data_IF_318375352754
#
_entry.id   IF_318375352754
#
_cell.length_a   1.000
_cell.length_b   1.000
_cell.length_c   1.000
_cell.angle_alpha   90.00
_cell.angle_beta   90.00
_cell.angle_gamma   90.00
#
_symmetry.space_group_name_H-M   'P 1'
#
loop_
_entity.id
_entity.type
_entity.pdbx_description
1 polymer ?
#
# COMPACT_ATOMS: atom_id res chain seq x y z
N UNK A 1 10.85 73.69 8.91
CA UNK A 1 10.65 73.22 7.35
C UNK A 1 10.44 71.90 8.04
N UNK A 2 9.29 70.75 7.47
CA UNK A 2 8.91 69.64 7.38
C UNK A 2 10.01 69.08 6.70
N UNK A 3 10.74 68.05 6.95
CA UNK A 3 11.60 66.88 6.30
C UNK A 3 10.18 65.65 5.98
N UNK A 4 9.84 65.84 5.34
CA UNK A 4 9.07 64.13 4.56
C UNK A 4 10.49 63.15 4.55
N UNK A 5 9.97 62.09 5.75
CA UNK A 5 10.45 60.70 5.79
C UNK A 5 9.67 59.92 4.70
N UNK A 6 10.04 59.73 3.09
CA UNK A 6 9.64 59.01 2.26
C UNK A 6 9.33 57.76 2.36
N UNK A 7 8.31 57.04 2.16
CA UNK A 7 8.09 55.99 2.75
C UNK A 7 8.40 54.96 1.63
N UNK A 8 9.42 54.32 2.05
CA UNK A 8 10.13 53.00 1.11
C UNK A 8 9.20 52.21 0.88
N UNK A 9 8.88 52.03 -0.18
CA UNK A 9 8.18 50.44 -0.51
C UNK A 9 8.60 49.38 -0.52
N UNK A 10 8.30 48.28 0.39
CA UNK A 10 8.83 47.52 0.95
C UNK A 10 9.40 46.64 -0.68
N UNK A 11 10.00 45.68 -1.18
CA UNK A 11 10.12 45.02 -2.76
C UNK A 11 9.06 44.00 -2.23
N UNK A 12 8.79 44.04 -3.60
CA UNK A 12 7.38 42.71 -4.22
C UNK A 12 7.59 41.29 -3.09
N UNK A 13 8.72 40.86 -2.93
CA UNK A 13 9.13 39.59 -2.54
C UNK A 13 9.09 39.13 -1.43
N UNK A 14 9.04 40.78 -0.35
CA UNK A 14 8.90 40.79 1.36
C UNK A 14 7.63 40.99 1.70
N UNK A 15 6.82 41.92 0.61
CA UNK A 15 5.01 41.38 0.64
C UNK A 15 4.81 40.14 0.67
N UNK A 16 4.59 39.72 1.97
CA UNK A 16 4.86 37.90 2.23
C UNK A 16 3.25 37.50 0.67
N UNK A 17 3.67 36.68 0.29
CA UNK A 17 2.53 35.95 -0.14
C UNK A 17 1.95 35.10 1.38
N UNK A 18 0.74 36.45 1.39
CA UNK A 18 -0.14 35.77 2.14
C UNK A 18 -0.84 34.21 2.28
N UNK A 19 -0.29 33.16 3.33
CA UNK A 19 -0.59 32.17 3.22
C UNK A 19 -1.90 32.16 2.45
N UNK A 20 -2.27 31.50 1.47
CA UNK A 20 -3.61 31.36 0.84
C UNK A 20 -4.17 30.61 1.84
N UNK A 21 -4.79 30.93 2.80
CA UNK A 21 -5.77 30.13 3.67
C UNK A 21 -6.76 29.10 2.71
N UNK A 22 -6.77 27.49 2.68
CA UNK A 22 -7.60 26.90 1.67
C UNK A 22 -9.26 27.29 2.28
N UNK A 23 -10.07 28.14 1.73
CA UNK A 23 -11.28 28.23 2.29
C UNK A 23 -12.24 27.23 1.17
N UNK A 24 -13.08 26.93 2.37
CA UNK A 24 -14.26 25.20 1.70
C UNK A 24 -14.58 26.17 0.33
N UNK A 25 -15.36 27.29 0.50
CA UNK A 25 -16.22 28.25 -0.97
C UNK A 25 -15.16 28.64 -2.17
N UNK A 26 -13.90 28.52 -2.17
CA UNK A 26 -13.13 28.39 -3.34
C UNK A 26 -12.81 27.25 -3.79
N UNK A 27 -13.05 26.05 -3.25
CA UNK A 27 -12.60 24.91 -3.76
C UNK A 27 -13.58 24.43 -4.83
N UNK A 28 -13.04 23.66 -5.88
CA UNK A 28 -13.63 23.00 -6.99
C UNK A 28 -14.59 22.06 -6.47
N UNK A 29 -16.13 21.44 -7.48
CA UNK A 29 -16.98 20.58 -7.12
C UNK A 29 -16.06 19.35 -6.56
N UNK A 30 -15.04 19.05 -7.56
CA UNK A 30 -14.44 18.27 -7.69
C UNK A 30 -13.93 17.89 -6.16
N UNK A 31 -13.01 19.01 -5.77
CA UNK A 31 -12.12 19.14 -4.75
C UNK A 31 -13.13 18.59 -3.36
N UNK A 32 -14.23 19.18 -3.11
CA UNK A 32 -15.43 19.11 -2.09
C UNK A 32 -15.44 17.52 -1.75
N UNK A 33 -16.12 16.68 -3.55
CA UNK A 33 -16.47 15.68 -3.69
C UNK A 33 -14.74 14.59 -2.47
N UNK A 34 -13.90 15.08 -3.45
CA UNK A 34 -12.91 14.16 -3.37
C UNK A 34 -12.45 14.00 -1.24
N UNK A 35 -13.15 15.21 -0.77
CA UNK A 35 -12.88 15.89 0.54
C UNK A 35 -13.99 14.38 1.36
N UNK A 36 -15.22 14.78 0.77
CA UNK A 36 -16.41 14.22 1.53
C UNK A 36 -15.68 12.29 1.32
N UNK A 37 -15.72 11.90 0.29
CA UNK A 37 -14.99 10.76 -0.05
C UNK A 37 -13.92 10.19 0.82
N UNK A 38 -12.78 10.81 0.97
CA UNK A 38 -12.02 10.55 1.87
C UNK A 38 -12.69 10.27 3.37
N UNK A 39 -13.22 10.88 3.72
CA UNK A 39 -14.37 10.44 5.06
C UNK A 39 -14.93 9.68 5.19
N UNK A 40 -15.22 9.99 3.98
CA UNK A 40 -16.44 8.68 3.93
C UNK A 40 -15.69 7.00 3.95
N UNK A 41 -14.87 7.16 3.09
CA UNK A 41 -13.95 5.87 3.12
C UNK A 41 -13.08 5.41 4.46
N UNK A 42 -12.58 6.70 4.80
CA UNK A 42 -11.93 6.49 6.16
C UNK A 42 -12.72 5.97 7.26
N UNK A 43 -13.72 6.37 7.53
CA UNK A 43 -14.74 5.32 8.33
C UNK A 43 -15.59 4.19 7.84
N UNK A 44 -16.00 4.05 6.72
CA UNK A 44 -16.12 2.80 6.25
C UNK A 44 -14.96 1.71 6.33
N UNK A 45 -14.35 2.33 6.04
CA UNK A 45 -12.61 1.60 6.16
C UNK A 45 -12.18 1.26 7.66
N UNK A 46 -12.44 1.47 8.56
CA UNK A 46 -12.43 1.70 10.02
C UNK A 46 -13.56 0.86 11.24
N UNK A 47 -14.65 1.07 10.30
CA UNK A 47 -15.43 0.10 10.07
C UNK A 47 -15.27 -1.29 10.28
N UNK A 48 -15.09 -1.59 9.31
CA UNK A 48 -14.81 -2.91 8.38
C UNK A 48 -14.06 -3.88 9.17
N UNK A 49 -12.58 -2.63 9.27
CA UNK A 49 -11.50 -3.23 9.79
C UNK A 49 -11.87 -3.98 11.31
N UNK A 50 -12.29 -2.68 12.28
CA UNK A 50 -12.67 -3.47 13.53
C UNK A 50 -13.96 -4.01 13.85
N UNK A 51 -14.52 -4.65 12.37
CA UNK A 51 -15.80 -5.28 13.13
C UNK A 51 -16.61 -4.03 13.39
N UNK A 52 -16.85 -2.85 13.30
CA UNK A 52 -17.27 -1.89 14.42
C UNK A 52 -19.10 -1.99 13.82
N UNK A 53 -19.95 -2.84 13.72
CA UNK A 53 -21.30 -2.90 13.37
C UNK A 53 -21.65 -4.01 13.70
N UNK A 54 -21.36 -4.83 14.88
CA UNK A 54 -22.53 -6.02 15.14
C UNK A 54 -22.23 -7.49 14.06
N UNK A 55 -21.84 -7.12 12.52
CA UNK A 55 -21.97 -7.95 11.50
C UNK A 55 -21.21 -9.56 11.84
N UNK A 56 -20.03 -9.52 13.25
CA UNK A 56 -19.59 -10.50 13.79
C UNK A 56 -21.02 -10.88 14.51
N UNK A 57 -21.87 -10.85 14.77
CA UNK A 57 -22.82 -11.47 15.73
C UNK A 57 -23.85 -11.94 14.13
N UNK A 58 -24.08 -11.50 12.93
CA UNK A 58 -24.57 -11.81 11.67
C UNK A 58 -24.35 -12.21 10.78
N UNK A 59 -23.08 -12.76 11.11
CA UNK A 59 -22.24 -13.65 10.44
C UNK A 59 -22.14 -15.15 11.35
N UNK A 60 -22.57 -15.99 10.84
CA UNK A 60 -21.93 -17.15 11.30
C UNK A 60 -20.91 -17.51 11.61
N UNK A 61 -20.00 -18.06 12.95
CA UNK A 61 -19.15 -18.33 13.73
C UNK A 61 -17.96 -18.91 12.65
N UNK A 62 -18.64 -19.74 11.61
CA UNK A 62 -17.54 -20.37 10.83
C UNK A 62 -17.78 -19.88 9.45
N UNK A 63 -18.13 -18.79 9.24
CA UNK A 63 -17.03 -17.75 8.16
C UNK A 63 -16.77 -16.76 8.43
N UNK A 64 -16.11 -16.30 10.09
CA UNK A 64 -15.64 -15.36 10.41
C UNK A 64 -14.69 -15.55 11.50
N UNK A 65 -13.57 -16.13 11.18
CA UNK A 65 -12.45 -16.96 11.85
C UNK A 65 -12.09 -15.89 12.86
N UNK A 66 -11.70 -16.54 14.05
CA UNK A 66 -11.33 -15.65 15.31
C UNK A 66 -9.86 -14.80 15.00
N UNK A 67 -9.25 -14.92 13.84
CA UNK A 67 -8.05 -14.79 13.09
C UNK A 67 -8.18 -12.93 13.44
N UNK A 68 -7.04 -12.24 14.30
CA UNK A 68 -7.42 -10.94 14.33
C UNK A 68 -7.18 -9.91 12.95
N UNK A 69 -6.93 -10.89 11.46
CA UNK A 69 -7.70 -9.92 10.52
C UNK A 69 -8.61 -9.84 9.54
N UNK A 70 -9.31 -10.72 9.88
CA UNK A 70 -10.64 -10.86 9.58
C UNK A 70 -11.24 -9.98 8.87
N UNK A 71 -11.64 -9.84 8.32
CA UNK A 71 -12.43 -8.26 7.16
C UNK A 71 -13.53 -8.87 6.43
N UNK A 72 -14.73 -8.03 6.40
CA UNK A 72 -16.10 -8.69 5.36
C UNK A 72 -15.22 -9.12 4.23
N UNK A 73 -16.24 -9.63 3.50
CA UNK A 73 -15.70 -9.81 2.02
C UNK A 73 -15.57 -9.39 1.04
N UNK A 74 -16.04 -8.04 1.62
CA UNK A 74 -16.19 -6.98 0.18
C UNK A 74 -14.79 -6.31 0.45
N UNK A 75 -14.17 -6.14 1.64
CA UNK A 75 -12.73 -5.32 1.89
C UNK A 75 -12.01 -6.14 1.76
N UNK A 76 -11.91 -7.21 1.72
CA UNK A 76 -10.70 -8.22 2.19
C UNK A 76 -10.14 -8.12 0.89
N UNK A 77 -10.17 -8.92 -0.39
CA UNK A 77 -9.44 -8.20 -2.01
C UNK A 77 -8.94 -7.31 -2.07
N UNK A 78 -9.45 -5.85 -1.80
CA UNK A 78 -8.68 -4.65 -1.10
C UNK A 78 -7.54 -4.72 0.02
N UNK A 79 -7.48 -5.36 0.70
CA UNK A 79 -6.63 -5.49 1.75
C UNK A 79 -5.79 -6.57 1.51
N UNK A 80 -5.93 -7.37 1.10
CA UNK A 80 -4.94 -8.56 0.24
C UNK A 80 -3.69 -7.88 -0.03
N UNK A 81 -4.48 -7.21 -1.25
CA UNK A 81 -3.86 -5.90 -2.16
C UNK A 81 -2.73 -5.30 -1.37
N UNK A 82 -3.41 -4.49 -0.60
CA UNK A 82 -2.23 -3.74 0.11
C UNK A 82 -1.32 -4.19 1.35
N UNK A 83 -1.19 -5.62 1.41
CA UNK A 83 -0.81 -6.48 2.34
C UNK A 83 0.62 -6.96 1.39
N UNK A 84 0.13 -6.99 0.04
CA UNK A 84 1.24 -7.61 -0.82
C UNK A 84 1.81 -6.29 -1.00
N UNK A 85 1.26 -4.92 -1.56
CA UNK A 85 2.39 -3.85 -1.87
C UNK A 85 3.22 -3.82 -0.43
N UNK A 86 3.07 -3.68 0.82
CA UNK A 86 3.78 -3.67 2.00
C UNK A 86 5.01 -4.51 1.82
N UNK A 87 4.70 -6.06 1.48
CA UNK A 87 5.63 -6.74 1.75
C UNK A 87 6.46 -6.97 0.51
N UNK A 88 6.42 -6.77 -1.12
CA UNK A 88 6.68 -6.23 -2.04
C UNK A 88 7.79 -4.90 -1.45
N UNK A 89 7.71 -3.83 -0.49
CA UNK A 89 8.20 -2.78 -0.18
C UNK A 89 9.68 -3.73 0.90
N UNK A 90 9.39 -4.45 1.69
CA UNK A 90 10.56 -5.28 2.48
C UNK A 90 11.32 -5.94 1.05
N UNK A 91 10.63 -6.77 0.45
CA UNK A 91 11.25 -7.39 -0.86
C UNK A 91 12.08 -7.01 -1.89
N UNK A 92 11.79 -5.20 -2.54
CA UNK A 92 12.25 -4.20 -3.33
C UNK A 92 13.51 -4.12 -2.27
N UNK A 93 13.54 -3.49 -1.10
CA UNK A 93 14.26 -2.70 -0.70
C UNK A 93 15.64 -3.68 -0.13
N UNK A 94 14.87 -5.10 0.25
CA UNK A 94 16.09 -6.43 0.48
C UNK A 94 16.74 -6.78 -0.99
N UNK A 95 16.24 -6.23 -2.17
CA UNK A 95 17.18 -6.88 -3.04
C UNK A 95 17.96 -5.47 -3.19
N UNK A 96 17.44 -4.30 -3.06
CA UNK A 96 18.39 -3.08 -3.60
C UNK A 96 19.79 -3.04 -2.05
N UNK A 97 19.10 -3.52 -1.13
CA UNK A 97 19.80 -3.13 0.35
C UNK A 97 20.80 -4.53 0.20
N UNK A 98 20.13 -5.69 -0.17
CA UNK A 98 20.91 -7.07 0.15
C UNK A 98 22.16 -6.93 -0.61
N UNK A 99 23.30 -7.40 0.22
CA UNK A 99 24.41 -7.53 -0.30
C UNK A 99 24.56 -9.18 -1.53
N UNK A 100 25.24 -9.98 -2.04
CA UNK A 100 25.32 -11.21 -2.83
C UNK A 100 24.72 -12.29 -1.77
N UNK A 101 24.94 -12.11 -0.62
CA UNK A 101 24.69 -12.80 0.23
C UNK A 101 23.08 -13.02 1.07
N UNK A 102 22.15 -11.95 0.39
CA UNK A 102 20.75 -12.01 1.25
C UNK A 102 20.24 -11.44 0.29
N UNK A 103 19.32 -12.78 0.38
CA UNK A 103 18.46 -12.80 -1.29
C UNK A 103 17.29 -12.84 -0.44
N UNK A 104 15.71 -12.25 -1.54
CA UNK A 104 14.62 -12.70 -0.60
C UNK A 104 14.26 -14.68 -1.40
N UNK A 105 13.79 -15.19 0.00
CA UNK A 105 13.70 -16.47 -0.15
C UNK A 105 12.10 -16.58 -0.71
N UNK A 106 11.26 -15.94 0.39
CA UNK A 106 9.98 -15.98 0.04
C UNK A 106 9.11 -14.64 0.06
N UNK A 107 7.79 -14.46 -0.61
CA UNK A 107 7.10 -13.81 -0.05
C UNK A 107 5.84 -14.74 0.08
N UNK A 108 5.03 -14.59 1.44
CA UNK A 108 4.01 -14.92 1.36
C UNK A 108 3.07 -13.96 1.88
N UNK A 109 1.33 -14.39 1.49
CA UNK A 109 0.54 -13.72 2.00
C UNK A 109 -0.54 -14.22 2.21
N UNK A 110 -0.67 -14.53 3.82
CA UNK A 110 -1.26 -15.80 4.16
C UNK A 110 -2.88 -14.97 4.36
N UNK A 111 -3.93 -15.33 4.46
CA UNK A 111 -5.56 -15.32 4.40
C UNK A 111 -5.91 -14.20 6.01
N UNK A 112 -4.97 -15.11 6.82
CA UNK A 112 -5.57 -15.25 8.27
C UNK A 112 -4.36 -14.32 9.22
N UNK A 113 -3.08 -14.56 8.80
CA UNK A 113 -2.07 -13.91 9.59
C UNK A 113 -1.46 -12.69 8.96
N UNK A 114 -1.70 -11.91 7.90
CA UNK A 114 -1.15 -10.97 7.16
C UNK A 114 -0.01 -11.48 6.13
N UNK A 115 1.07 -10.65 5.63
CA UNK A 115 2.35 -11.01 4.96
C UNK A 115 3.55 -11.46 5.92
N UNK A 116 4.40 -12.19 4.95
CA UNK A 116 5.11 -12.57 5.49
C UNK A 116 6.55 -12.78 4.27
N UNK A 117 7.63 -11.57 4.75
CA UNK A 117 8.32 -11.79 3.46
C UNK A 117 10.14 -12.14 4.20
N UNK A 118 10.47 -13.67 3.95
CA UNK A 118 11.48 -14.54 4.16
C UNK A 118 12.81 -13.92 4.00
N UNK A 119 13.91 -13.90 4.22
CA UNK A 119 15.42 -13.65 3.83
C UNK A 119 16.56 -14.92 3.88
N UNK A 120 17.30 -15.26 2.41
CA UNK A 120 17.86 -16.21 2.08
C UNK A 120 18.72 -16.41 3.61
N UNK A 121 19.86 -15.69 4.24
CA UNK A 121 20.60 -16.19 5.36
C UNK A 121 19.99 -15.67 6.57
N UNK A 122 18.19 -15.61 7.01
CA UNK A 122 17.85 -15.22 8.54
C UNK A 122 17.84 -13.70 8.86
N UNK A 123 18.05 -13.71 10.29
CA UNK A 123 18.50 -12.63 10.74
C UNK A 123 19.82 -12.34 10.82
N UNK A 124 19.96 -11.05 10.05
CA UNK A 124 21.74 -10.58 10.32
C UNK A 124 21.24 -9.18 11.18
N UNK A 125 21.57 -8.90 12.25
CA UNK A 125 22.04 -7.58 12.51
C UNK A 125 22.72 -6.25 12.54
N UNK A 126 22.44 -6.24 11.02
CA UNK A 126 22.88 -5.02 10.30
C UNK A 126 22.18 -4.25 9.53
N UNK A 127 22.44 -2.92 9.49
CA UNK A 127 21.63 -1.50 9.54
C UNK A 127 20.90 -2.06 8.02
N UNK A 128 21.50 -3.06 6.88
CA UNK A 128 20.79 -3.37 5.39
C UNK A 128 19.85 -3.75 5.86
N UNK A 129 19.18 -4.87 6.78
CA UNK A 129 18.12 -5.39 7.40
C UNK A 129 17.66 -4.68 8.15
N UNK A 130 17.74 -3.86 8.49
CA UNK A 130 17.13 -2.72 9.71
C UNK A 130 16.32 -1.85 8.48
N UNK A 131 16.90 -1.61 7.66
CA UNK A 131 16.27 -0.84 6.23
C UNK A 131 15.35 -1.60 5.61
N UNK A 132 15.03 -2.88 5.38
CA UNK A 132 14.19 -3.70 4.90
C UNK A 132 13.27 -4.07 5.44
N UNK A 133 13.17 -3.92 6.75
CA UNK A 133 12.09 -4.50 7.48
C UNK A 133 11.25 -2.80 7.67
N UNK A 134 12.00 -1.87 7.69
CA UNK A 134 11.13 -0.91 7.68
C UNK A 134 10.43 -0.30 6.06
N UNK A 135 10.78 -1.23 5.42
CA UNK A 135 10.71 -0.79 3.85
C UNK A 135 9.02 -1.14 3.96
N UNK A 136 8.08 -1.88 4.31
CA UNK A 136 6.87 -2.14 4.11
C UNK A 136 5.86 -1.48 4.29
N UNK A 137 6.07 -0.74 5.58
CA UNK A 137 5.77 0.56 6.15
C UNK A 137 5.90 1.85 5.38
N UNK A 138 7.19 1.80 5.18
CA UNK A 138 7.55 3.14 4.30
C UNK A 138 6.86 3.45 2.64
N UNK A 139 6.89 1.81 2.14
CA UNK A 139 6.75 2.00 0.64
C UNK A 139 5.26 1.90 0.55
N UNK A 140 4.87 1.46 1.61
CA UNK A 140 3.33 1.23 1.23
C UNK A 140 2.44 2.51 1.92
N UNK A 141 2.85 3.01 2.53
CA UNK A 141 2.67 4.69 2.73
C UNK A 141 2.89 5.60 1.32
N UNK A 142 3.72 5.03 1.28
CA UNK A 142 4.15 6.64 -0.25
C UNK A 142 3.24 5.98 -1.41
N UNK A 143 3.12 4.81 -1.42
CA UNK A 143 2.28 4.10 -2.54
C UNK A 143 0.88 4.84 -2.55
N UNK A 144 0.32 4.67 -1.40
CA UNK A 144 -0.81 4.96 -0.64
C UNK A 144 -1.15 6.84 -0.81
N UNK A 145 0.19 7.35 -0.25
CA UNK A 145 -0.09 8.94 -0.57
C UNK A 145 -0.45 9.05 -1.87
N UNK A 146 0.90 8.63 -3.12
CA UNK A 146 0.75 8.96 -4.33
C UNK A 146 -0.22 8.54 -5.23
N UNK A 147 -1.03 7.45 -4.87
CA UNK A 147 -2.67 7.02 -5.21
C UNK A 147 -3.56 8.16 -4.74
N UNK A 148 -3.41 8.56 -3.30
CA UNK A 148 -4.10 9.84 -2.92
C UNK A 148 -4.17 10.98 -3.55
N UNK A 149 -2.93 11.34 -4.04
CA UNK A 149 -3.10 12.59 -4.39
C UNK A 149 -3.50 12.31 -6.53
N UNK A 150 -3.18 10.96 -6.42
CA UNK A 150 -3.68 10.93 -8.13
C UNK A 150 -5.09 10.69 -7.73
N UNK A 151 -5.51 10.53 -7.09
CA UNK A 151 -7.28 10.55 -7.02
C UNK A 151 -7.77 11.40 -6.79
N UNK A 152 -7.23 13.00 -6.84
CA UNK A 152 -8.24 14.26 -6.81
C UNK A 152 -8.01 14.54 -7.83
N UNK A 153 -7.71 13.98 -9.39
CA UNK A 153 -8.11 14.44 -10.56
C UNK A 153 -7.72 13.11 -11.35
N UNK A 154 -8.74 12.82 -12.38
CA UNK A 154 -9.19 11.69 -13.24
C UNK A 154 -8.05 11.47 -14.33
N UNK A 155 -7.29 12.81 -14.68
CA UNK A 155 -5.87 12.07 -15.91
C UNK A 155 -4.54 11.58 -14.53
N UNK A 156 -4.09 12.12 -13.77
CA UNK A 156 -3.17 11.87 -12.95
C UNK A 156 -4.09 10.49 -12.59
N UNK A 157 -5.31 9.99 -12.27
CA UNK A 157 -5.72 8.73 -11.53
C UNK A 157 -5.29 7.84 -12.95
N UNK A 158 -5.59 8.36 -14.44
CA UNK A 158 -5.14 7.27 -15.30
C UNK A 158 -3.89 6.51 -15.34
N UNK A 159 -2.66 7.46 -15.10
CA UNK A 159 -1.73 7.29 -14.80
C UNK A 159 -0.87 6.17 -13.74
N UNK A 160 -1.70 6.68 -12.53
CA UNK A 160 -1.38 5.98 -11.42
C UNK A 160 -2.28 4.73 -11.47
N UNK A 161 -3.32 4.28 -12.89
CA UNK A 161 -4.03 3.09 -12.90
C UNK A 161 -2.98 2.20 -13.81
N UNK A 162 -2.65 2.91 -14.55
CA UNK A 162 -1.69 1.85 -15.73
C UNK A 162 -0.36 1.51 -14.71
N UNK A 163 0.20 2.01 -13.78
CA UNK A 163 1.38 1.92 -12.98
C UNK A 163 1.16 0.89 -12.41
N UNK A 164 -0.36 1.46 -11.39
CA UNK A 164 -0.74 0.04 -10.79
C UNK A 164 -1.11 -1.36 -11.39
N UNK A 165 -1.82 -0.93 -12.82
CA UNK A 165 -2.18 -2.45 -13.72
C UNK A 165 -1.53 -2.93 -14.04
N UNK A 166 -0.12 -2.24 -14.05
CA UNK A 166 1.39 -2.80 -15.03
C UNK A 166 2.11 -3.74 -13.55
N UNK A 167 2.17 -3.14 -12.46
CA UNK A 167 2.35 -3.81 -10.77
C UNK A 167 1.70 -5.20 -11.39
N UNK A 168 0.06 -4.91 -11.14
CA UNK A 168 -0.77 -6.25 -10.85
C UNK A 168 -0.48 -7.23 -12.04
N UNK A 169 -0.01 -6.62 -13.10
CA UNK A 169 0.22 -7.96 -14.46
C UNK A 169 1.18 -8.31 -14.14
N UNK A 170 2.60 -7.80 -13.96
CA UNK A 170 3.81 -8.21 -13.30
C UNK A 170 3.26 -9.52 -12.59
N UNK A 171 2.47 -9.08 -11.51
CA UNK A 171 2.40 -9.96 -10.31
C UNK A 171 1.89 -11.47 -10.74
N UNK A 172 0.81 -10.53 -11.50
CA UNK A 172 0.01 -12.23 -11.94
C UNK A 172 0.29 -13.13 -12.86
N UNK A 173 1.86 -12.84 -14.18
CA UNK A 173 2.42 -13.53 -14.44
C UNK A 173 3.45 -14.14 -13.62
N UNK A 174 3.96 -13.46 -12.72
CA UNK A 174 5.24 -14.44 -11.82
C UNK A 174 4.14 -15.12 -11.15
N UNK A 175 2.97 -14.88 -10.37
CA UNK A 175 2.05 -15.74 -10.18
C UNK A 175 1.63 -17.38 -11.00
N UNK A 176 1.34 -16.65 -12.06
CA UNK A 176 0.95 -17.83 -13.34
C UNK A 176 1.77 -18.50 -13.56
N UNK A 177 3.17 -18.20 -13.99
CA UNK A 177 4.66 -18.96 -14.14
C UNK A 177 4.97 -20.17 -12.82
N UNK A 178 4.86 -19.32 -11.62
CA UNK A 178 5.40 -19.79 -10.46
C UNK A 178 4.44 -20.87 -10.47
N UNK A 179 2.54 -20.88 -10.88
CA UNK A 179 1.72 -21.79 -10.36
C UNK A 179 2.45 -23.45 -10.73
N UNK A 180 2.02 -24.44 -9.47
CA UNK A 180 2.40 -25.39 -9.82
C UNK A 180 2.14 -26.13 -11.32
N UNK A 181 0.52 -26.02 -11.67
CA UNK A 181 0.03 -26.75 -12.87
C UNK A 181 0.77 -26.26 -13.97
N UNK A 182 1.23 -24.86 -14.12
CA UNK A 182 1.50 -24.32 -15.42
C UNK A 182 3.29 -24.82 -15.23
N UNK A 183 3.81 -24.87 -14.04
CA UNK A 183 5.79 -24.75 -14.06
C UNK A 183 5.51 -26.57 -14.36
N UNK A 184 4.46 -27.44 -13.88
CA UNK A 184 4.66 -29.03 -14.54
C UNK A 184 4.15 -29.24 -15.97
N UNK A 185 3.28 -28.31 -16.75
CA UNK A 185 3.61 -28.18 -17.69
C UNK A 185 4.70 -27.94 -18.78
N UNK A 186 5.07 -26.90 -18.15
CA UNK A 186 6.21 -26.30 -19.00
C UNK A 186 6.95 -27.36 -19.06
N UNK A 187 7.32 -28.04 -17.46
CA UNK A 187 8.36 -28.83 -17.57
C UNK A 187 8.27 -30.07 -18.14
N UNK A 188 7.27 -31.18 -18.43
CA UNK A 188 6.47 -31.73 -19.33
C UNK A 188 6.94 -31.66 -20.71
N UNK A 189 7.08 -30.43 -21.57
CA UNK A 189 6.89 -29.41 -22.29
C UNK A 189 8.64 -30.03 -22.91
N UNK A 190 9.45 -29.55 -21.86
CA UNK A 190 10.94 -29.03 -21.94
C UNK A 190 11.88 -30.27 -21.37
N UNK A 191 11.49 -31.27 -20.46
CA UNK A 191 12.11 -32.06 -19.70
C UNK A 191 11.26 -33.51 -20.25
N UNK A 192 11.85 -34.70 -21.13
CA UNK A 192 11.62 -35.65 -21.45
C UNK A 192 10.50 -36.52 -19.88
N UNK A 193 9.21 -37.15 -20.50
CA UNK A 193 8.15 -36.83 -19.74
C UNK A 193 8.62 -38.35 -18.31
N UNK A 194 9.19 -39.01 -18.79
CA UNK A 194 9.77 -40.05 -18.21
C UNK A 194 10.97 -39.08 -16.93
N UNK A 195 11.65 -38.82 -17.11
CA UNK A 195 12.66 -37.64 -16.39
C UNK A 195 11.58 -36.69 -15.59
N UNK A 196 10.55 -36.40 -15.66
CA UNK A 196 9.51 -35.20 -15.12
C UNK A 196 9.10 -36.01 -13.85
N UNK A 197 8.22 -37.43 -13.97
CA UNK A 197 7.49 -38.43 -13.37
C UNK A 197 8.65 -38.37 -12.44
N UNK A 198 10.07 -39.38 -13.29
CA UNK A 198 10.86 -39.81 -12.05
C UNK A 198 11.03 -38.96 -10.84
N UNK A 199 11.31 -37.39 -10.77
CA UNK A 199 11.83 -36.41 -10.09
C UNK A 199 10.45 -36.02 -9.50
N UNK A 200 9.39 -36.36 -9.92
CA UNK A 200 8.05 -35.90 -9.02
C UNK A 200 8.01 -37.13 -7.93
N UNK A 201 7.87 -38.53 -8.18
CA UNK A 201 7.94 -39.33 -7.53
C UNK A 201 8.80 -39.51 -6.56
N UNK A 202 9.88 -38.94 -6.77
CA UNK A 202 10.97 -38.92 -5.87
C UNK A 202 10.78 -37.73 -4.84
N UNK A 203 10.42 -36.21 -5.37
CA UNK A 203 10.30 -35.14 -4.66
C UNK A 203 8.99 -35.00 -3.71
N UNK A 204 8.51 -36.44 -3.66
CA UNK A 204 6.95 -37.05 -2.60
C UNK A 204 7.14 -37.76 -1.56
N UNK A 205 8.46 -38.23 -1.85
CA UNK A 205 8.89 -39.38 -1.30
C UNK A 205 9.64 -38.83 -0.15
N UNK A 206 10.31 -37.42 -0.43
CA UNK A 206 11.31 -37.12 0.37
C UNK A 206 10.73 -35.72 0.89
N UNK A 207 9.28 -35.69 1.17
CA UNK A 207 8.34 -35.03 1.63
C UNK A 207 8.21 -34.85 3.40
N UNK A 208 8.81 -33.85 4.44
CA UNK A 208 8.17 -33.66 5.36
C UNK A 208 6.73 -33.33 5.60
N UNK A 209 5.52 -33.31 6.15
CA UNK A 209 4.27 -33.13 6.62
C UNK A 209 4.47 -31.41 6.88
N UNK A 210 5.40 -30.84 7.26
CA UNK A 210 5.67 -29.30 7.42
C UNK A 210 5.51 -28.77 6.31
N UNK A 211 6.10 -29.75 5.40
CA UNK A 211 6.88 -28.76 4.21
C UNK A 211 5.93 -29.17 3.15
N UNK A 212 4.52 -30.05 3.02
CA UNK A 212 3.06 -30.28 2.44
C UNK A 212 2.54 -29.16 2.77
N UNK A 213 2.80 -28.78 4.33
CA UNK A 213 1.66 -27.41 5.17
C UNK A 213 2.17 -26.20 4.29
N UNK A 214 3.03 -26.04 4.31
CA UNK A 214 3.71 -24.58 3.94
C UNK A 214 3.70 -24.55 2.54
N UNK A 215 3.82 -25.91 1.77
CA UNK A 215 3.73 -25.71 0.26
C UNK A 215 2.50 -25.10 -0.23
N UNK A 216 1.08 -26.20 0.50
CA UNK A 216 0.06 -25.61 0.24
C UNK A 216 -0.56 -24.08 0.88
N UNK A 217 0.11 -23.31 1.64
CA UNK A 217 -0.25 -22.37 2.20
C UNK A 217 0.41 -21.46 1.17
N UNK A 218 1.88 -21.68 0.23
CA UNK A 218 2.09 -21.08 -0.89
C UNK A 218 1.24 -21.27 -1.81
N UNK A 219 0.51 -22.21 -2.16
CA UNK A 219 0.04 -22.39 -3.53
C UNK A 219 -1.16 -21.84 -3.63
N UNK A 220 -1.83 -21.76 -1.99
CA UNK A 220 -3.32 -21.33 -1.67
C UNK A 220 -3.08 -19.50 -1.37
N UNK A 221 -1.61 -18.93 -1.11
CA UNK A 221 -1.59 -17.22 -1.29
C UNK A 221 -1.49 -16.81 -2.70
N UNK A 222 -0.57 -17.92 -3.99
CA UNK A 222 -0.34 -18.14 -5.34
C UNK A 222 -2.03 -17.73 -5.70
N UNK A 223 -3.11 -18.84 -5.55
CA UNK A 223 -4.12 -18.33 -6.17
C UNK A 223 -4.95 -17.22 -5.52
N UNK A 224 -5.18 -16.77 -4.49
CA UNK A 224 -5.43 -15.48 -4.01
C UNK A 224 -5.16 -14.67 -4.60
N UNK A 225 -3.57 -14.75 -4.53
CA UNK A 225 -2.91 -13.17 -5.08
C UNK A 225 -3.22 -13.12 -6.79
N UNK A 226 -3.40 -14.11 -7.88
CA UNK A 226 -3.63 -14.04 -8.92
C UNK A 226 -5.21 -13.75 -8.64
N UNK A 227 -6.43 -14.56 -8.30
CA UNK A 227 -7.53 -14.38 -7.92
C UNK A 227 -7.95 -12.57 -8.08
N UNK A 228 -7.28 -11.68 -6.96
CA UNK A 228 -6.94 -10.15 -6.51
C UNK A 228 -6.73 -10.07 -7.61
N UNK A 229 -5.49 -9.75 -7.98
CA UNK A 229 -5.38 -9.14 -9.17
C UNK A 229 -5.87 -9.29 -10.46
N UNK A 230 -6.34 -10.31 -10.75
CA UNK A 230 -6.93 -10.44 -11.75
C UNK A 230 -8.46 -9.24 -11.93
N UNK A 231 -9.16 -9.00 -10.58
CA UNK A 231 -10.56 -8.38 -10.17
C UNK A 231 -10.09 -7.24 -10.16
N UNK A 232 -8.56 -6.98 -9.90
CA UNK A 232 -8.57 -5.26 -9.59
C UNK A 232 -8.15 -4.75 -11.12
N UNK A 233 -7.38 -5.80 -12.11
CA UNK A 233 -7.25 -5.30 -13.30
C UNK A 233 -9.10 -5.11 -14.00
N UNK A 234 -9.74 -5.94 -13.70
CA UNK A 234 -11.16 -5.61 -14.22
C UNK A 234 -11.86 -4.96 -13.45
N UNK A 235 -12.07 -4.28 -12.29
CA UNK A 235 -11.96 -3.09 -11.75
C UNK A 235 -11.17 -1.37 -12.30
N UNK A 236 -9.87 -1.48 -12.52
CA UNK A 236 -9.19 -1.02 -13.15
C UNK A 236 -9.91 -0.20 -14.58
N UNK A 237 -10.08 -1.71 -15.46
CA UNK A 237 -10.32 -1.73 -16.71
C UNK A 237 -11.77 -0.95 -16.38
N UNK A 238 -12.97 -1.78 -15.85
CA UNK A 238 -14.19 -0.66 -15.77
C UNK A 238 -14.33 0.58 -15.48
N UNK A 239 -13.85 0.90 -14.66
CA UNK A 239 -13.62 2.43 -14.34
C UNK A 239 -12.94 3.32 -15.16
N UNK A 240 -11.72 2.96 -15.69
CA UNK A 240 -11.77 3.47 -16.50
C UNK A 240 -12.31 4.22 -17.86
N UNK A 241 -13.41 3.10 -17.97
CA UNK A 241 -14.50 3.55 -19.62
C UNK A 241 -15.84 4.60 -19.07
N UNK A 242 -15.74 4.38 -17.45
CA UNK A 242 -17.03 4.85 -16.76
C UNK A 242 -17.00 6.52 -16.63
N UNK A 243 -17.73 6.94 -17.09
CA UNK A 243 -17.37 8.55 -16.70
C UNK A 243 -16.21 9.14 -17.23
N UNK A 244 -15.83 8.93 -18.64
CA UNK A 244 -14.29 9.91 -18.55
C UNK A 244 -13.30 9.75 -17.35
N UNK A 245 -13.09 8.50 -16.98
CA UNK A 245 -12.40 8.40 -15.75
C UNK A 245 -12.66 8.77 -14.33
N UNK A 246 -13.80 9.35 -14.42
CA UNK A 246 -14.19 10.06 -12.96
C UNK A 246 -14.62 8.86 -11.91
N UNK A 247 -14.75 7.54 -12.44
CA UNK A 247 -15.53 7.06 -11.54
C UNK A 247 -13.97 6.14 -11.07
N UNK A 248 -12.60 6.31 -12.12
CA UNK A 248 -11.67 5.34 -11.93
C UNK A 248 -11.14 6.83 -10.69
N UNK A 249 -11.43 8.02 -10.86
CA UNK A 249 -10.43 8.32 -9.72
C UNK A 249 -10.81 7.96 -8.29
N UNK A 250 -11.97 7.79 -8.15
CA UNK A 250 -12.07 7.52 -6.32
C UNK A 250 -12.05 6.54 -6.06
N UNK A 251 -11.80 5.21 -7.65
CA UNK A 251 -11.03 3.54 -6.97
C UNK A 251 -9.91 3.73 -6.57
N UNK A 252 -8.58 4.49 -7.70
CA UNK A 252 -7.59 5.28 -6.87
C UNK A 252 -7.49 5.53 -6.09
N UNK A 253 -7.85 6.86 -5.89
CA UNK A 253 -8.88 7.33 -4.20
C UNK A 253 -8.45 6.20 -3.37
N UNK A 254 -9.62 5.68 -2.94
CA UNK A 254 -10.11 4.65 -2.16
C UNK A 254 -8.90 3.42 -1.82
N UNK A 255 -7.94 3.17 -2.96
CA UNK A 255 -6.47 2.26 -2.59
C UNK A 255 -5.69 2.71 -2.49
N UNK A 256 -5.53 4.10 -2.07
CA UNK A 256 -4.39 5.32 -1.72
C UNK A 256 -5.03 5.07 -0.45
N UNK A 257 -5.79 5.18 -0.27
CA UNK A 257 -6.15 5.56 1.59
C UNK A 257 -6.19 3.84 2.26
N UNK A 258 -6.83 2.94 1.46
CA UNK A 258 -6.35 1.77 2.21
C UNK A 258 -5.10 1.39 2.08
N UNK A 259 -4.31 1.65 1.38
CA UNK A 259 -2.99 1.50 1.39
C UNK A 259 -2.26 2.62 2.70
N UNK A 260 -2.50 3.09 2.74
CA UNK A 260 -1.92 4.68 3.84
C UNK A 260 -2.42 3.96 5.48
N UNK A 261 -3.20 3.81 4.71
CA UNK A 261 -4.37 3.06 6.48
C UNK A 261 -3.82 1.83 6.75
N UNK A 262 -3.65 0.95 5.84
CA UNK A 262 -3.21 -0.62 5.97
C UNK A 262 -1.44 0.03 7.12
N UNK A 263 -0.67 0.44 6.62
CA UNK A 263 0.65 0.96 6.92
C UNK A 263 0.54 1.40 8.46
N UNK A 264 -0.79 2.40 8.54
CA UNK A 264 -0.57 2.86 9.80
C UNK A 264 -1.01 2.20 10.68
N UNK A 265 -2.00 1.26 10.68
CA UNK A 265 -2.61 -0.30 11.37
C UNK A 265 -1.47 -1.19 11.87
N UNK A 266 -0.58 -1.48 10.82
CA UNK A 266 -0.21 -2.24 10.87
C UNK A 266 1.16 -1.97 11.99
N UNK A 267 1.69 -0.71 11.76
CA UNK A 267 2.38 0.35 12.66
C UNK A 267 2.11 -0.27 14.24
N UNK A 268 0.53 -0.10 14.52
CA UNK A 268 -0.15 0.11 15.35
C UNK A 268 -0.16 -1.00 16.20
N UNK A 269 -0.50 -2.38 15.29
CA UNK A 269 -0.32 -3.57 15.50
C UNK A 269 1.09 -3.89 16.29
N UNK A 270 1.49 -3.98 15.16
CA UNK A 270 3.28 -3.98 15.79
C UNK A 270 3.46 -3.76 17.02
N UNK A 271 3.60 -2.28 17.27
CA UNK A 271 4.56 -1.54 18.21
C UNK A 271 3.91 -1.06 19.17
N UNK A 272 2.41 -0.87 18.95
CA UNK A 272 1.55 0.02 20.18
C UNK A 272 0.72 -1.42 20.88
N UNK A 273 0.00 -2.44 19.85
CA UNK A 273 -1.04 -3.51 20.67
C UNK A 273 -0.13 -4.50 20.73
N UNK A 274 0.21 -5.21 20.20
CA UNK A 274 1.06 -6.42 20.05
C UNK A 274 2.55 -6.45 20.66
N UNK A 275 2.96 -5.35 21.33
CA UNK A 275 4.35 -4.93 21.65
C UNK A 275 4.54 -6.14 22.50
N UNK A 276 5.66 -7.12 21.82
CA UNK A 276 6.30 -8.42 22.61
C UNK A 276 5.72 -9.92 21.90
N UNK A 277 5.15 -9.69 20.84
CA UNK A 277 5.16 -11.11 19.54
C UNK A 277 6.19 -10.86 18.87
N UNK A 278 7.17 -12.51 19.41
CA UNK A 278 8.38 -12.28 18.24
C UNK A 278 8.05 -12.32 16.60
N UNK A 279 8.39 -11.80 15.69
CA UNK A 279 8.16 -11.90 14.30
C UNK A 279 7.69 -10.42 13.93
N UNK A 280 7.01 -9.42 14.76
CA UNK A 280 6.75 -7.94 13.81
C UNK A 280 8.34 -7.27 13.42
N UNK A 281 7.56 -6.44 12.40
CA UNK A 281 8.44 -5.51 11.79
C UNK A 281 9.45 -4.95 13.09
N UNK A 282 8.50 -3.77 13.79
CA UNK A 282 9.14 -2.87 14.87
C UNK A 282 9.85 -3.53 15.48
N UNK A 283 9.45 -4.87 16.32
CA UNK A 283 10.40 -5.47 17.01
C UNK A 283 11.61 -5.67 16.38
N UNK A 284 11.46 -6.20 15.22
CA UNK A 284 12.94 -6.78 14.65
C UNK A 284 13.40 -5.66 14.36
N UNK A 285 12.90 -4.39 14.15
CA UNK A 285 14.16 -3.09 13.68
C UNK A 285 14.72 -2.94 15.14
N UNK A 286 13.80 -2.83 16.39
CA UNK A 286 13.95 -2.69 17.68
C UNK A 286 15.30 -3.54 18.48
N UNK A 287 14.52 -4.75 18.07
CA UNK A 287 16.04 -6.34 18.51
C UNK A 287 17.45 -5.61 17.78
N UNK A 288 17.59 -5.12 16.18
CA UNK A 288 18.45 -5.03 15.87
C UNK A 288 19.51 -3.56 16.61
N UNK A 289 19.00 -2.85 16.47
CA UNK A 289 18.94 -1.18 16.80
C UNK A 289 19.87 -1.55 18.66
N UNK A 290 19.20 -2.73 19.20
CA UNK A 290 19.72 -2.86 20.73
C UNK A 290 20.55 -4.13 20.57
N UNK A 291 20.72 -5.11 19.91
CA UNK A 291 21.65 -5.90 19.69
C UNK A 291 23.00 -4.89 18.82
N UNK A 292 22.93 -4.09 18.21
CA UNK A 292 23.94 -3.37 17.58
C UNK A 292 24.57 -2.52 18.48
N UNK A 293 24.08 -2.39 19.18
CA UNK A 293 24.33 -0.88 20.73
C UNK A 293 25.11 -1.98 22.03
N UNK A 294 25.15 -3.18 22.25
CA UNK A 294 25.30 -4.38 22.97
C UNK A 294 26.92 -4.51 22.22
N UNK A 295 26.75 -5.09 20.95
CA UNK A 295 27.72 -5.62 20.29
C UNK A 295 28.68 -4.32 20.62
N UNK A 296 28.47 -3.33 20.19
CA UNK A 296 29.40 -1.77 19.92
C UNK A 296 30.02 -1.89 21.77
N UNK A 297 29.32 -2.30 22.63
CA UNK A 297 29.81 -2.11 24.02
C UNK A 297 30.21 -3.48 24.33
N UNK A 298 30.66 -4.25 23.79
CA UNK A 298 30.58 -5.67 23.88
C UNK A 298 30.54 -6.51 25.07
N UNK A 299 28.75 -6.32 25.13
CA UNK A 299 27.88 -6.67 26.22
C UNK A 299 27.41 -7.34 25.62
N UNK A 300 27.52 -8.74 26.45
CA UNK A 300 26.30 -9.90 26.34
C UNK A 300 25.38 -10.11 27.29
N UNK A 301 24.49 -9.81 27.23
CA UNK A 301 23.02 -9.44 27.81
C UNK A 301 22.13 -11.12 27.84
N UNK A 302 21.40 -11.70 28.74
CA UNK A 302 20.29 -12.29 28.33
C UNK A 302 19.18 -11.77 27.81
N UNK A 303 18.17 -12.93 26.90
CA UNK A 303 17.02 -12.65 26.11
C UNK A 303 15.96 -12.00 27.17
N UNK A 304 15.65 -12.24 28.39
CA UNK A 304 14.83 -11.58 28.86
C UNK A 304 15.18 -10.10 29.19
N UNK A 305 16.38 -10.02 29.82
CA UNK A 305 16.95 -8.64 29.67
C UNK A 305 17.26 -7.34 28.29
N UNK A 306 16.97 -7.97 26.90
CA UNK A 306 17.00 -7.80 25.41
C UNK A 306 15.34 -7.57 26.19
N UNK A 307 14.71 -8.28 25.84
CA UNK A 307 13.38 -8.09 25.66
C UNK A 307 12.86 -7.05 26.93
N UNK A 308 13.49 -6.54 27.91
CA UNK A 308 13.13 -5.67 29.16
C UNK A 308 13.64 -4.44 28.61
N UNK A 309 14.75 -4.18 27.61
CA UNK A 309 15.23 -3.19 27.25
C UNK A 309 14.21 -2.28 25.60
N UNK A 310 13.97 -3.81 25.10
CA UNK A 310 12.99 -3.10 23.88
C UNK A 310 12.00 -2.55 23.90
N UNK A 311 11.27 -3.10 24.47
CA UNK A 311 9.43 -2.53 25.18
C UNK A 311 9.48 -1.33 25.03
N UNK A 312 9.91 -0.37 25.90
CA UNK A 312 9.83 0.92 26.22
C UNK A 312 10.08 1.64 24.54
N UNK A 313 11.42 0.91 23.62
CA UNK A 313 12.49 1.49 22.66
C UNK A 313 11.12 1.57 21.64
N UNK A 314 10.60 -0.34 21.53
CA UNK A 314 9.23 -0.72 20.32
C UNK A 314 8.34 0.52 20.52
N UNK A 315 7.34 1.01 21.48
CA UNK A 315 6.74 2.08 21.62
C UNK A 315 6.91 3.17 21.07
N UNK A 316 8.30 4.06 21.26
CA UNK A 316 8.93 5.09 20.57
C UNK A 316 9.15 4.95 19.49
N UNK A 317 9.74 4.02 19.16
CA UNK A 317 9.86 3.85 17.28
C UNK A 317 8.41 3.64 16.53
N UNK A 318 7.27 3.43 16.91
CA UNK A 318 6.25 2.89 16.69
C UNK A 318 5.32 4.08 16.79
N UNK A 319 5.73 5.12 17.62
CA UNK A 319 5.02 6.81 17.71
C UNK A 319 5.18 7.28 16.75
N UNK A 320 6.96 6.92 16.84
CA UNK A 320 7.72 8.04 15.52
C UNK A 320 7.18 7.89 14.11
N UNK A 321 7.13 6.41 13.70
CA UNK A 321 6.96 6.35 12.25
C UNK A 321 5.51 6.58 12.44
N UNK A 322 4.60 5.89 13.08
CA UNK A 322 3.22 6.50 13.09
C UNK A 322 2.91 7.71 12.93
N UNK A 323 3.71 8.97 13.28
CA UNK A 323 3.75 10.34 13.07
C UNK A 323 3.82 10.34 11.88
N UNK A 324 5.16 10.12 11.32
CA UNK A 324 5.34 10.36 10.09
C UNK A 324 4.89 9.97 8.95
N UNK A 325 4.24 8.84 8.80
CA UNK A 325 2.67 8.37 8.04
C UNK A 325 1.99 9.23 7.96
N UNK A 326 0.93 9.68 9.06
CA UNK A 326 0.28 10.70 9.00
C UNK A 326 0.71 11.86 8.52
N UNK A 327 1.90 12.00 8.84
CA UNK A 327 2.51 13.85 8.13
C UNK A 327 2.14 13.56 6.94
N UNK A 328 3.07 12.09 6.22
CA UNK A 328 2.97 11.93 5.09
C UNK A 328 1.44 12.28 4.14
N UNK A 329 0.48 11.52 5.08
CA UNK A 329 -0.76 11.23 4.46
C UNK A 329 -1.29 13.01 4.30
N UNK A 330 -1.55 13.27 5.78
CA UNK A 330 -2.01 14.82 5.27
C UNK A 330 -0.84 15.68 4.38
N UNK A 331 0.23 15.77 3.78
CA UNK A 331 0.99 16.52 3.31
C UNK A 331 0.49 15.87 1.64
N UNK A 332 0.27 14.68 1.30
CA UNK A 332 -0.12 14.60 -0.19
C UNK A 332 -1.66 14.80 -0.09
N UNK A 333 -2.57 15.07 0.88
CA UNK A 333 -4.38 15.43 0.53
C UNK A 333 -3.73 17.22 0.53
N UNK A 334 -3.18 17.96 1.40
CA UNK A 334 -2.76 19.76 1.18
C UNK A 334 -2.15 19.59 -0.46
N UNK A 335 -1.23 18.79 -0.82
CA UNK A 335 -0.68 19.20 -2.18
C UNK A 335 -1.51 18.78 -3.50
N UNK A 336 -2.35 17.53 -3.21
CA UNK A 336 -3.76 17.59 -4.12
C UNK A 336 -4.82 18.62 -4.03
N UNK A 337 -5.30 19.17 -2.70
CA UNK A 337 -6.11 20.53 -2.72
C UNK A 337 -5.50 21.45 -3.25
N UNK A 338 -4.01 21.75 -3.32
CA UNK A 338 -3.14 22.79 -3.73
C UNK A 338 -3.06 22.93 -5.29
N UNK A 339 -2.56 22.04 -5.85
CA UNK A 339 -1.89 21.44 -6.97
C UNK A 339 -3.20 21.25 -8.15
N UNK A 340 -4.35 20.84 -7.51
CA UNK A 340 -4.88 20.23 -8.60
C UNK A 340 -6.92 20.27 -8.48
N UNK A 341 -6.57 22.21 -8.84
CA UNK A 341 -8.04 22.78 -8.64
C UNK A 341 -9.12 22.24 -9.34
N UNK A 342 -9.04 21.90 -9.93
CA UNK A 342 -9.68 21.41 -11.32
C UNK A 342 -11.41 21.25 -10.98
N UNK A 343 -12.32 21.73 -11.70
CA UNK A 343 -13.31 20.67 -11.66
C UNK A 343 -13.76 19.45 -12.03
N UNK A 344 -15.18 18.77 -11.82
CA UNK A 344 -15.40 17.43 -12.70
C UNK A 344 -15.40 17.76 -14.09
N UNK A 345 -16.01 18.53 -14.38
CA UNK A 345 -16.20 18.75 -16.03
C UNK A 345 -14.48 18.84 -16.92
N UNK A 346 -13.40 19.79 -16.03
CA UNK A 346 -12.25 20.19 -16.57
C UNK A 346 -11.52 19.16 -16.56
N UNK A 347 -12.09 18.07 -15.57
CA UNK A 347 -11.10 16.87 -15.26
C UNK A 347 -11.57 15.77 -16.44
N UNK A 348 -12.87 15.92 -16.85
CA UNK A 348 -13.49 14.83 -17.57
C UNK A 348 -12.62 15.53 -19.01
N UNK A 349 -12.75 16.34 -19.40
CA UNK A 349 -12.14 17.07 -20.68
C UNK A 349 -10.77 16.97 -20.76
N UNK A 350 -9.82 17.10 -19.70
CA UNK A 350 -8.17 16.56 -19.69
C UNK A 350 -8.40 15.32 -19.86
N UNK A 351 -8.98 14.56 -19.36
CA UNK A 351 -9.17 13.29 -19.38
C UNK A 351 -9.24 12.62 -20.83
N UNK A 352 -10.08 12.97 -21.38
CA UNK A 352 -10.15 12.66 -23.08
C UNK A 352 -9.38 12.89 -23.72
N UNK A 353 -8.06 14.14 -23.62
CA UNK A 353 -6.81 13.96 -24.20
C UNK A 353 -5.49 12.52 -24.18
N UNK A 354 -5.89 11.44 -23.12
CA UNK A 354 -5.31 10.19 -22.88
C UNK A 354 -5.80 9.16 -22.85
N UNK A 355 -5.85 8.38 -24.12
CA UNK A 355 -6.58 7.60 -23.78
C UNK A 355 -7.94 7.65 -23.57
N UNK A 356 -8.98 7.94 -24.46
CA UNK A 356 -10.49 8.62 -23.97
C UNK A 356 -11.13 7.32 -24.19
N UNK A 357 -12.45 7.60 -23.06
CA UNK A 357 -13.54 6.74 -22.74
C UNK A 357 -14.38 6.98 -23.80
N UNK A 358 -15.02 5.77 -24.50
CA UNK A 358 -16.27 6.31 -25.43
C UNK A 358 -17.47 6.48 -24.86
N UNK A 359 -18.08 6.53 -23.01
CA UNK A 359 -18.88 7.18 -22.58
C UNK A 359 -18.53 7.87 -21.72
N UNK A 360 -18.67 9.48 -22.36
CA UNK A 360 -18.57 10.69 -21.80
C UNK A 360 -19.60 10.93 -20.92
N UNK A 361 -18.68 11.65 -19.96
CA UNK A 361 -19.93 12.12 -18.66
C UNK A 361 -20.47 12.94 -19.23
N UNK A 362 -20.61 14.16 -20.02
CA UNK A 362 -21.65 14.47 -20.68
C UNK A 362 -21.37 15.05 -21.98
N UNK A 363 -22.59 15.58 -23.02
CA UNK A 363 -22.64 15.47 -24.55
C UNK A 363 -21.43 16.79 -24.69
N UNK A 364 -20.91 16.92 -25.66
CA UNK A 364 -19.61 17.57 -25.85
C UNK A 364 -20.34 19.34 -26.58
N UNK A 365 -21.22 19.71 -25.91
CA UNK A 365 -22.17 20.82 -25.35
C UNK A 365 -21.33 21.73 -25.07
N UNK A 366 -20.72 20.94 -23.42
CA UNK A 366 -20.03 21.25 -22.57
C UNK A 366 -18.66 22.57 -22.73
N UNK A 367 -18.39 22.32 -23.89
CA UNK A 367 -17.00 22.76 -24.72
C UNK A 367 -17.41 24.52 -24.73
N UNK A 368 -18.28 24.47 -24.99
CA UNK A 368 -19.06 25.99 -25.02
C UNK A 368 -19.47 26.25 -23.77
N UNK A 369 -19.93 25.73 -22.91
CA UNK A 369 -20.54 26.28 -21.63
C UNK A 369 -18.54 26.77 -20.81
N UNK A 370 -17.82 25.50 -20.85
CA UNK A 370 -16.55 25.78 -20.34
C UNK A 370 -16.04 26.64 -20.88
N UNK A 371 -15.87 27.15 -22.43
CA UNK A 371 -15.55 28.49 -22.53
C UNK A 371 -16.29 29.66 -22.32
N UNK A 372 -17.62 29.30 -21.40
CA UNK A 372 -17.97 30.70 -21.58
C UNK A 372 -17.87 30.96 -19.93
N UNK A 373 -17.39 29.95 -19.12
CA UNK A 373 -17.47 29.74 -18.11
C UNK A 373 -15.97 30.27 -17.62
N UNK A 374 -14.90 30.39 -18.55
CA UNK A 374 -13.37 30.54 -18.96
C UNK A 374 -13.54 32.61 -18.77
N UNK A 375 -14.39 32.69 -19.71
CA UNK A 375 -14.95 34.39 -19.77
C UNK A 375 -15.16 35.28 -18.79
#
# INVERSE_FOLDING_TARGET
MSGQLGSRELPPWLVGQTSTSIYWSQLSDAQRATIYFIVAYFVAIFAFWNGLFGLRRLVDRDWWPESKWASPPILWPFKILTVLIHEMGHAVVGCIVGFPDQGVRYIHVDVWEGGDTGFTNGFKPDWRFMTSVMAGYTISCFVGCGLVFCGFDALYSKYASLALGALLLVTLFICIVTHDWVAWKFARIFRSHEIAKAKEKQWRADRSPDDDRRGKAAMMSLDIMMSVSGLFLIILFVSWYLSDSIALRFVILFMGEMSALYAIWDIVLDGLRSGADAGSDITEFVRILELRKLHKKEKQVSQEELLRRMRPLEKKVAVFWLLLQITALILAIILGLRYLPYSFTEQALRARSFLPSPNHWEPADTLAEAKAALQ
#
